data_IF_134192734320
#
_entry.id   IF_134192734320
#
_cell.length_a   1.000
_cell.length_b   1.000
_cell.length_c   1.000
_cell.angle_alpha   90.00
_cell.angle_beta   90.00
_cell.angle_gamma   90.00
#
_symmetry.space_group_name_H-M   'P 1'
#
loop_
_entity.id
_entity.type
_entity.pdbx_description
1 polymer ?
#
# COMPACT_ATOMS: atom_id res chain seq x y z
N UNK A 1 -38.64 -6.49 -38.00
CA UNK A 1 -38.97 -7.63 -37.03
C UNK A 1 -37.27 -7.34 -36.41
N UNK A 2 -37.32 -7.19 -35.56
CA UNK A 2 -36.52 -6.90 -34.05
C UNK A 2 -34.86 -6.03 -34.19
N UNK A 3 -35.22 -5.16 -33.41
CA UNK A 3 -33.83 -4.08 -32.98
C UNK A 3 -33.37 -4.82 -31.19
N UNK A 4 -32.76 -4.48 -30.75
CA UNK A 4 -31.24 -4.28 -30.59
C UNK A 4 -30.37 -5.31 -29.36
N UNK A 5 -29.14 -4.95 -29.85
CA UNK A 5 -28.25 -4.47 -28.56
C UNK A 5 -27.76 -6.03 -28.11
N UNK A 6 -27.03 -7.20 -28.89
CA UNK A 6 -26.01 -7.34 -28.39
C UNK A 6 -24.43 -6.76 -28.12
N UNK A 7 -24.64 -6.23 -26.80
CA UNK A 7 -23.38 -5.66 -26.19
C UNK A 7 -22.28 -6.60 -26.24
N UNK A 8 -21.37 -5.95 -27.15
CA UNK A 8 -20.02 -6.14 -27.24
C UNK A 8 -19.58 -6.26 -26.17
N UNK A 9 -19.81 -7.38 -25.11
CA UNK A 9 -19.39 -7.71 -23.92
C UNK A 9 -17.83 -6.91 -23.61
N UNK A 10 -17.50 -5.44 -23.32
CA UNK A 10 -16.46 -5.04 -22.30
C UNK A 10 -15.90 -5.93 -21.89
N UNK A 11 -14.49 -6.83 -22.56
CA UNK A 11 -14.36 -8.00 -21.94
C UNK A 11 -13.46 -8.48 -20.90
N UNK A 12 -13.23 -6.87 -19.94
CA UNK A 12 -12.51 -6.75 -19.32
C UNK A 12 -13.23 -5.79 -18.16
N UNK A 13 -13.04 -5.60 -16.98
CA UNK A 13 -13.38 -4.68 -16.24
C UNK A 13 -12.56 -3.38 -16.38
N UNK A 14 -11.66 -3.49 -16.83
CA UNK A 14 -11.29 -2.36 -17.96
C UNK A 14 -11.53 -1.14 -17.97
N UNK A 15 -12.83 -0.64 -18.20
CA UNK A 15 -12.90 1.10 -17.37
C UNK A 15 -12.88 1.36 -16.51
N UNK A 16 -12.63 0.21 -15.05
CA UNK A 16 -12.43 0.77 -14.04
C UNK A 16 -11.21 0.37 -13.13
N UNK A 17 -10.11 -0.11 -14.15
CA UNK A 17 -9.16 -0.56 -13.40
C UNK A 17 -7.95 0.12 -13.51
N UNK A 18 -8.35 1.29 -14.67
CA UNK A 18 -7.12 2.27 -15.09
C UNK A 18 -7.17 3.10 -13.87
N UNK A 19 -8.45 4.03 -13.43
CA UNK A 19 -8.77 5.16 -12.42
C UNK A 19 -8.77 4.14 -11.34
N UNK A 20 -8.76 2.81 -10.70
CA UNK A 20 -8.65 2.64 -9.57
C UNK A 20 -6.82 2.05 -9.04
N UNK A 21 -6.02 1.63 -10.48
CA UNK A 21 -4.69 1.90 -9.92
C UNK A 21 -3.90 3.30 -10.28
N UNK A 22 -4.35 4.14 -10.23
CA UNK A 22 -4.07 5.68 -10.54
C UNK A 22 -4.48 5.98 -9.15
N UNK A 23 -5.66 5.88 -8.63
CA UNK A 23 -6.11 5.72 -6.96
C UNK A 23 -4.90 5.16 -6.03
N UNK A 24 -4.58 4.04 -6.14
CA UNK A 24 -3.35 2.98 -5.32
C UNK A 24 -2.41 4.27 -5.53
N UNK A 25 -2.14 4.21 -7.00
CA UNK A 25 -0.32 5.23 -7.27
C UNK A 25 -0.34 6.47 -6.09
N UNK A 26 -1.84 7.02 -6.20
CA UNK A 26 -1.52 9.03 -5.64
C UNK A 26 -1.44 8.03 -4.06
N UNK A 27 -1.99 7.43 -3.52
CA UNK A 27 -2.03 6.61 -2.30
C UNK A 27 -0.32 6.06 -1.85
N UNK A 28 0.15 5.59 -2.52
CA UNK A 28 1.65 5.23 -2.09
C UNK A 28 2.34 6.80 -2.71
N UNK A 29 2.01 7.79 -3.02
CA UNK A 29 2.67 8.96 -3.36
C UNK A 29 2.76 9.44 -1.93
N UNK A 30 1.52 9.60 -1.68
CA UNK A 30 0.92 10.30 -0.54
C UNK A 30 1.70 9.72 0.88
N UNK A 31 2.01 8.46 0.95
CA UNK A 31 2.40 7.70 2.01
C UNK A 31 3.78 8.17 1.87
N UNK A 32 4.88 8.39 0.90
CA UNK A 32 6.11 8.43 0.63
C UNK A 32 5.82 9.76 1.06
N UNK A 33 5.15 10.82 0.76
CA UNK A 33 5.73 12.32 0.87
C UNK A 33 5.47 12.41 2.86
N UNK A 34 4.30 11.85 3.67
CA UNK A 34 4.32 11.63 4.63
C UNK A 34 5.24 11.26 5.52
N UNK A 35 5.96 10.20 4.84
CA UNK A 35 7.19 9.04 5.39
C UNK A 35 8.69 10.44 5.48
N UNK A 36 8.63 10.94 4.26
CA UNK A 36 9.74 12.16 3.61
C UNK A 36 9.79 13.31 4.67
N UNK A 37 8.42 13.43 5.01
CA UNK A 37 8.09 14.60 6.09
C UNK A 37 8.66 14.00 7.30
N UNK A 38 8.12 13.25 7.98
CA UNK A 38 8.46 12.61 8.99
C UNK A 38 10.01 12.29 9.52
N UNK A 39 10.67 12.11 8.33
CA UNK A 39 11.70 11.80 7.90
C UNK A 39 12.58 13.33 8.61
N UNK A 40 12.36 14.49 7.62
CA UNK A 40 12.99 16.04 7.88
C UNK A 40 12.32 16.60 9.43
N UNK A 41 11.20 15.71 10.15
CA UNK A 41 10.86 16.94 11.10
C UNK A 41 12.39 15.94 11.95
N UNK A 42 12.17 14.76 12.17
CA UNK A 42 13.42 14.24 12.86
C UNK A 42 14.57 14.49 13.11
N UNK A 43 15.25 15.12 11.45
CA UNK A 43 16.46 15.23 11.60
C UNK A 43 16.40 16.72 11.66
N UNK A 44 15.33 17.67 12.36
CA UNK A 44 15.60 18.90 12.49
C UNK A 44 15.17 19.02 14.49
N UNK A 45 15.08 17.32 14.87
CA UNK A 45 14.76 17.28 16.29
C UNK A 45 13.44 17.58 16.73
N UNK A 46 12.46 17.56 15.71
CA UNK A 46 10.79 18.06 16.08
C UNK A 46 10.58 16.71 15.88
N UNK A 47 10.14 16.22 17.17
CA UNK A 47 9.46 15.09 17.58
C UNK A 47 8.03 15.03 17.35
N UNK A 48 7.43 16.28 17.86
CA UNK A 48 5.73 16.38 17.50
C UNK A 48 5.93 16.31 16.05
N UNK A 49 6.44 16.87 15.15
CA UNK A 49 6.15 16.92 13.84
C UNK A 49 6.33 15.36 13.35
N UNK A 50 6.66 15.01 13.76
CA UNK A 50 6.93 13.43 12.99
C UNK A 50 6.27 12.92 13.57
N UNK A 51 5.73 12.64 14.94
CA UNK A 51 4.37 11.80 15.47
C UNK A 51 3.54 12.49 14.64
N UNK A 52 3.14 13.75 14.48
CA UNK A 52 2.10 13.93 14.13
C UNK A 52 2.01 12.82 12.14
N UNK A 53 3.35 13.26 11.32
CA UNK A 53 3.53 12.80 10.08
C UNK A 53 2.95 11.39 10.19
N UNK A 54 3.65 10.46 10.81
CA UNK A 54 3.48 8.73 11.16
C UNK A 54 2.16 8.61 11.25
N UNK A 55 1.32 9.22 12.28
CA UNK A 55 0.36 8.98 12.50
C UNK A 55 -0.97 9.33 11.41
N UNK A 56 -0.91 10.14 10.10
CA UNK A 56 -1.35 10.41 9.57
C UNK A 56 -0.81 9.69 8.17
N UNK A 57 0.43 9.08 8.51
CA UNK A 57 0.30 8.03 7.28
C UNK A 57 -0.23 6.30 7.39
N UNK A 58 0.08 6.44 9.19
CA UNK A 58 -0.43 4.96 9.66
C UNK A 58 -1.96 4.87 8.70
N UNK A 59 -2.74 5.93 8.64
CA UNK A 59 -4.09 6.60 8.69
C UNK A 59 -4.27 6.09 6.93
N UNK A 60 -3.49 6.71 6.39
CA UNK A 60 -3.17 6.77 4.84
C UNK A 60 -2.96 4.93 4.51
N UNK A 61 -1.70 4.31 5.24
CA UNK A 61 -1.57 3.20 4.60
C UNK A 61 -2.97 2.27 5.25
N UNK A 62 -3.54 2.20 6.28
CA UNK A 62 -4.54 1.57 6.60
C UNK A 62 -5.67 1.54 5.73
N UNK A 63 -5.97 2.57 5.13
CA UNK A 63 -7.33 2.51 4.21
C UNK A 63 -6.54 2.01 2.55
N UNK A 64 -5.18 1.92 2.36
CA UNK A 64 -4.94 1.37 1.23
C UNK A 64 -4.84 -0.36 1.24
N UNK A 65 -3.96 -0.71 2.31
CA UNK A 65 -3.92 -2.28 2.28
C UNK A 65 -5.45 -2.70 2.68
N UNK A 66 -6.61 -2.25 2.90
CA UNK A 66 -8.00 -2.62 3.15
C UNK A 66 -8.48 -2.78 1.69
N UNK A 67 -8.31 -1.45 1.11
CA UNK A 67 -8.87 -1.41 -0.89
C UNK A 67 -8.29 -2.87 -0.95
N UNK A 68 -6.55 -2.87 -1.10
CA UNK A 68 -6.22 -3.76 -1.63
C UNK A 68 -6.42 -5.11 -1.60
N UNK A 69 -6.50 -5.55 -0.15
CA UNK A 69 -7.16 -7.09 0.27
C UNK A 69 -8.55 -7.40 -0.05
N UNK A 70 -9.49 -6.53 0.21
CA UNK A 70 -10.84 -6.57 -0.35
C UNK A 70 -11.30 -6.40 -1.72
N UNK A 71 -10.23 -5.85 -2.10
CA UNK A 71 -10.72 -5.07 -3.52
C UNK A 71 -9.75 -5.81 -4.72
N UNK A 72 -8.78 -5.74 -5.08
CA UNK A 72 -7.89 -5.77 -6.19
C UNK A 72 -7.13 -7.34 -5.28
N UNK A 73 -6.64 -7.65 -4.22
CA UNK A 73 -6.03 -8.89 -4.05
C UNK A 73 -7.29 -10.15 -3.96
N UNK A 74 -8.46 -9.96 -3.82
CA UNK A 74 -9.64 -10.98 -4.00
C UNK A 74 -9.87 -11.06 -5.54
N UNK A 75 -9.49 -10.27 -6.85
CA UNK A 75 -9.56 -10.29 -7.73
C UNK A 75 -8.49 -11.23 -8.32
N UNK A 76 -7.53 -10.63 -8.22
CA UNK A 76 -5.99 -11.42 -8.58
C UNK A 76 -5.59 -12.70 -8.11
N UNK A 77 -6.35 -12.80 -6.71
CA UNK A 77 -6.27 -14.24 -6.17
C UNK A 77 -6.82 -15.32 -6.86
N UNK A 78 -7.71 -14.96 -7.98
CA UNK A 78 -8.61 -16.02 -9.56
C UNK A 78 -7.55 -16.40 -9.79
N UNK A 79 -5.96 -16.06 -10.48
CA UNK A 79 -4.99 -16.42 -11.19
C UNK A 79 -4.37 -17.04 -9.81
N UNK A 80 -3.33 -18.28 -9.98
CA UNK A 80 -2.75 -18.81 -9.47
C UNK A 80 -1.11 -18.41 -9.24
N UNK A 81 -0.85 -17.86 -10.63
CA UNK A 81 0.35 -17.47 -10.37
C UNK A 81 0.60 -15.97 -9.51
N UNK A 82 -0.48 -15.36 -9.15
CA UNK A 82 -0.28 -14.12 -8.28
C UNK A 82 -0.43 -14.74 -6.75
N UNK A 83 -1.11 -15.59 -6.48
CA UNK A 83 -1.41 -16.40 -4.75
C UNK A 83 -0.39 -16.35 -4.22
N UNK A 84 1.05 -16.38 -4.40
CA UNK A 84 2.14 -16.33 -3.46
C UNK A 84 2.32 -14.66 -3.17
N UNK A 85 2.48 -14.14 -3.97
CA UNK A 85 2.55 -12.85 -4.20
C UNK A 85 1.88 -11.79 -2.89
N UNK A 86 0.47 -12.14 -3.38
CA UNK A 86 -0.68 -11.57 -2.44
C UNK A 86 0.00 -12.47 -1.02
N UNK A 87 0.08 -13.62 -0.43
CA UNK A 87 0.17 -14.36 0.69
C UNK A 87 1.44 -13.58 1.46
N UNK A 88 2.41 -13.08 0.47
CA UNK A 88 3.28 -12.65 0.80
C UNK A 88 3.14 -11.04 1.69
N UNK A 89 2.70 -10.27 0.35
CA UNK A 89 1.96 -9.02 0.81
C UNK A 89 0.96 -8.54 2.17
N UNK A 90 0.44 -9.91 2.03
CA UNK A 90 -1.11 -9.21 3.41
C UNK A 90 0.03 -9.75 4.76
N UNK A 91 1.01 -10.70 4.34
CA UNK A 91 1.89 -10.63 5.72
C UNK A 91 2.95 -9.49 6.07
N UNK A 92 3.64 -8.37 4.91
CA UNK A 92 4.27 -7.65 5.49
C UNK A 92 2.72 -6.26 5.67
N UNK A 93 1.63 -6.31 5.02
CA UNK A 93 0.80 -5.68 5.86
C UNK A 93 0.29 -5.71 7.43
N UNK A 94 0.12 -6.99 7.83
CA UNK A 94 -0.26 -7.92 9.53
C UNK A 94 1.35 -7.12 10.38
N UNK A 95 2.61 -7.40 9.31
CA UNK A 95 3.89 -6.78 10.51
C UNK A 95 3.60 -5.45 10.59
N UNK A 96 3.42 -4.24 9.60
CA UNK A 96 3.17 -3.16 9.95
C UNK A 96 2.29 -2.70 10.82
N UNK A 97 1.27 -3.50 10.14
CA UNK A 97 0.01 -3.08 11.71
C UNK A 97 0.22 -3.46 12.89
N UNK A 98 0.95 -4.36 13.29
CA UNK A 98 0.94 -4.55 14.53
C UNK A 98 1.73 -3.77 15.53
N UNK A 99 2.06 -3.65 16.31
CA UNK A 99 2.43 -3.01 17.30
C UNK A 99 3.88 -3.13 17.09
N UNK A 100 5.08 -1.69 16.44
CA UNK A 100 6.17 -1.67 15.73
C UNK A 100 6.67 -2.80 17.10
N UNK A 101 6.68 -4.32 16.52
CA UNK A 101 7.85 -5.03 16.51
C UNK A 101 9.40 -4.26 16.57
N UNK A 102 9.95 -4.18 17.75
CA UNK A 102 11.20 -3.26 17.99
C UNK A 102 11.79 -4.26 16.91
N UNK A 103 12.02 -3.12 16.23
CA UNK A 103 13.06 -3.26 15.19
C UNK A 103 14.59 -3.20 15.78
N UNK A 104 14.92 -4.49 15.86
CA UNK A 104 16.45 -4.27 16.72
C UNK A 104 17.03 -3.68 15.32
N UNK A 105 17.52 -2.06 15.39
CA UNK A 105 18.69 -1.47 14.85
C UNK A 105 19.49 -2.46 15.09
N UNK A 106 19.95 -3.34 14.05
CA UNK A 106 21.26 -3.54 14.44
C UNK A 106 22.17 -2.64 14.13
N UNK A 107 22.89 -2.37 15.00
CA UNK A 107 24.20 -1.58 14.84
C UNK A 107 25.35 -2.06 13.89
N UNK A 108 25.12 -1.64 12.45
CA UNK A 108 26.70 -2.13 11.93
C UNK A 108 27.48 -2.62 12.65
N UNK A 109 27.97 -3.76 13.21
CA UNK A 109 29.15 -3.49 13.72
C UNK A 109 30.39 -3.13 12.68
N UNK A 110 30.90 -2.11 13.36
CA UNK A 110 32.14 -1.39 13.08
C UNK A 110 32.98 -2.69 13.42
N UNK A 111 33.37 -3.06 12.48
CA UNK A 111 34.63 -4.07 13.22
C UNK A 111 35.51 -3.88 11.56
N UNK A 112 36.80 -2.97 11.88
CA UNK A 112 37.56 -2.41 10.94
C UNK A 112 38.22 -3.36 10.64
N UNK A 113 38.45 -3.72 9.09
CA UNK A 113 40.11 -4.00 8.46
C UNK A 113 39.62 -3.48 7.15
#
# INVERSE_FOLDING_TARGET
MSDPGGSEVCHYCGCREISLIEDYIAEHESATDLAGGAVRALKRGDIAAAQGLLRDMTTVLRAHWRGEENVLFAVMRQDDEYTRYIEDLEREHRELYGPPARSSMRRPCQDGW
#
